data_IF_950758497078
#
_entry.id   IF_950758497078
#
_cell.length_a   1.000
_cell.length_b   1.000
_cell.length_c   1.000
_cell.angle_alpha   90.00
_cell.angle_beta   90.00
_cell.angle_gamma   90.00
#
_symmetry.space_group_name_H-M   'P 1'
#
loop_
_entity.id
_entity.type
_entity.pdbx_description
1 polymer ?
#
# COMPACT_ATOMS: atom_id res chain seq x y z
N UNK A 1 -3.45 20.13 -3.18
CA UNK A 1 -3.72 18.34 -4.01
C UNK A 1 -2.99 17.68 -4.99
N UNK A 2 -3.98 17.98 -6.43
CA UNK A 2 -3.93 17.77 -7.65
C UNK A 2 -2.54 17.95 -8.43
N UNK A 3 -1.97 19.64 -8.33
CA UNK A 3 -0.74 19.90 -8.55
C UNK A 3 0.48 18.83 -8.19
N UNK A 4 0.53 18.43 -6.49
CA UNK A 4 1.40 17.94 -6.10
C UNK A 4 1.49 16.22 -7.10
N UNK A 5 0.30 15.82 -7.01
CA UNK A 5 0.10 14.51 -7.67
C UNK A 5 0.23 14.45 -9.06
N UNK A 6 0.19 14.98 -9.94
CA UNK A 6 0.44 15.84 -11.33
C UNK A 6 1.82 15.93 -11.52
N UNK A 7 2.62 16.50 -10.53
CA UNK A 7 4.23 17.15 -10.35
C UNK A 7 4.92 15.53 -9.87
N UNK A 8 4.31 14.81 -8.70
CA UNK A 8 4.91 13.66 -8.84
C UNK A 8 4.99 12.18 -10.17
N UNK A 9 3.42 12.95 -10.60
CA UNK A 9 3.43 11.65 -11.88
C UNK A 9 4.07 12.24 -13.39
N UNK A 10 4.61 13.23 -13.44
CA UNK A 10 4.99 13.84 -14.88
C UNK A 10 5.96 14.31 -15.01
N UNK A 11 6.82 15.00 -13.28
CA UNK A 11 8.37 15.36 -12.96
C UNK A 11 9.23 14.44 -12.82
N UNK A 12 10.41 14.35 -13.43
CA UNK A 12 11.43 12.93 -13.34
C UNK A 12 12.20 13.37 -11.84
N UNK A 13 12.26 14.69 -11.81
CA UNK A 13 12.94 15.51 -10.39
C UNK A 13 12.24 14.83 -9.59
N UNK A 14 11.19 14.93 -9.10
CA UNK A 14 9.97 14.61 -8.44
C UNK A 14 9.85 12.98 -8.11
N UNK A 15 11.24 12.74 -7.45
CA UNK A 15 11.51 10.87 -6.87
C UNK A 15 10.57 10.45 -5.62
N UNK A 16 10.17 11.39 -4.90
CA UNK A 16 9.28 10.96 -3.96
C UNK A 16 7.85 11.09 -3.42
N UNK A 17 6.90 10.91 -2.97
CA UNK A 17 5.74 11.26 -2.92
C UNK A 17 5.51 10.89 -0.96
N UNK A 18 4.83 11.48 -0.01
CA UNK A 18 4.71 11.32 1.25
C UNK A 18 3.32 11.63 1.38
N UNK A 19 2.32 10.53 2.15
CA UNK A 19 0.81 10.34 2.23
C UNK A 19 0.71 9.58 3.30
N UNK A 20 -0.64 9.64 3.75
CA UNK A 20 -1.08 8.71 4.19
C UNK A 20 -1.94 7.55 3.71
N UNK A 21 -2.06 6.23 4.10
CA UNK A 21 -2.89 5.39 3.63
C UNK A 21 -4.06 5.79 3.29
N UNK A 22 -5.03 6.60 4.14
CA UNK A 22 -6.01 7.20 4.22
C UNK A 22 -6.28 8.16 2.90
N UNK A 23 -5.40 8.12 2.32
CA UNK A 23 -5.83 9.14 0.79
C UNK A 23 -5.87 8.05 -0.04
N UNK A 24 -6.11 7.05 -0.03
CA UNK A 24 -6.07 5.71 -0.83
C UNK A 24 -7.95 5.89 -0.75
N UNK A 25 -8.69 6.51 0.04
CA UNK A 25 -9.92 6.51 -0.53
C UNK A 25 -10.80 7.77 -1.29
N UNK A 26 -9.57 8.62 -1.95
CA UNK A 26 -9.69 9.40 -2.89
C UNK A 26 -9.68 9.69 -4.44
N UNK A 27 -9.51 8.16 -4.86
CA UNK A 27 -9.39 7.94 -6.19
C UNK A 27 -8.15 8.51 -6.72
N UNK A 28 -7.48 8.73 -6.52
CA UNK A 28 -5.82 9.09 -7.02
C UNK A 28 -5.32 7.81 -7.64
N UNK A 29 -4.33 8.20 -8.42
CA UNK A 29 -3.42 7.10 -9.65
C UNK A 29 -2.21 7.88 -9.40
N UNK A 30 -1.48 6.37 -8.88
CA UNK A 30 0.10 6.95 -8.34
C UNK A 30 1.18 5.63 -9.14
N UNK A 31 0.71 5.66 -10.69
CA UNK A 31 1.54 4.37 -11.75
C UNK A 31 2.58 4.93 -11.70
N UNK A 32 3.39 6.25 -11.68
CA UNK A 32 4.77 6.56 -11.39
C UNK A 32 5.45 5.77 -10.09
N UNK A 33 4.55 5.91 -9.24
CA UNK A 33 5.52 4.90 -7.91
C UNK A 33 5.56 3.31 -8.21
N UNK A 34 7.08 2.80 -8.16
CA UNK A 34 6.66 1.40 -7.95
C UNK A 34 7.48 0.62 -7.13
N UNK A 35 7.80 1.62 -6.03
CA UNK A 35 8.22 1.20 -4.31
C UNK A 35 7.44 2.32 -3.92
N UNK A 36 6.55 1.22 -2.82
CA UNK A 36 5.45 1.83 -1.67
C UNK A 36 6.14 1.17 -0.29
N UNK A 37 6.47 2.41 0.38
CA UNK A 37 7.33 2.04 1.67
C UNK A 37 5.89 2.47 2.99
N UNK A 38 5.23 0.93 3.67
CA UNK A 38 5.24 1.51 4.86
C UNK A 38 5.85 1.70 5.80
N UNK A 39 5.83 2.81 6.67
CA UNK A 39 6.06 3.67 7.62
C UNK A 39 5.83 2.88 9.10
N UNK A 40 4.80 2.96 8.67
CA UNK A 40 3.85 2.12 9.64
C UNK A 40 2.31 1.48 9.50
N UNK A 41 2.56 0.24 10.15
CA UNK A 41 1.02 -0.18 10.07
C UNK A 41 -0.22 0.09 10.60
N UNK A 42 -1.60 -0.51 10.48
CA UNK A 42 -2.62 0.08 10.90
C UNK A 42 -3.42 -1.17 11.03
N UNK A 43 -4.06 -1.61 11.70
CA UNK A 43 -5.24 -2.69 12.16
C UNK A 43 -5.70 -2.58 10.70
N UNK A 44 -6.02 -1.98 9.85
CA UNK A 44 -7.39 -1.58 9.15
C UNK A 44 -6.85 -2.31 7.84
N UNK A 45 -7.21 -3.44 7.18
CA UNK A 45 -6.86 -4.44 5.95
C UNK A 45 -7.62 -3.57 4.78
N UNK A 46 -8.64 -3.29 4.80
CA UNK A 46 -9.60 -2.81 3.30
C UNK A 46 -8.44 -1.40 3.29
N UNK A 47 -8.20 -0.28 4.90
CA UNK A 47 -7.38 0.88 3.79
C UNK A 47 -5.91 0.92 3.26
N UNK A 48 -5.35 -0.51 3.79
CA UNK A 48 -3.94 -1.03 3.00
C UNK A 48 -4.29 -1.64 2.27
N UNK A 49 -5.49 -2.06 1.61
CA UNK A 49 -5.51 -3.02 0.19
C UNK A 49 -5.81 -1.96 -0.89
N UNK A 50 -6.93 -0.51 -0.76
CA UNK A 50 -6.85 0.45 -1.40
C UNK A 50 -5.80 1.19 -1.95
N UNK A 51 -5.05 1.14 -0.51
CA UNK A 51 -3.58 2.18 -0.84
C UNK A 51 -2.48 1.52 -1.87
N UNK A 52 -3.25 0.10 -1.93
CA UNK A 52 -2.01 -0.68 -2.98
C UNK A 52 -2.18 -0.47 -3.92
N UNK A 53 -3.47 -0.37 -4.12
CA UNK A 53 -4.52 -0.19 -5.64
C UNK A 53 -4.02 0.88 -5.94
N UNK A 54 -3.61 2.02 -5.65
CA UNK A 54 -3.16 3.17 -6.44
C UNK A 54 -1.82 3.33 -7.10
N UNK A 55 -1.26 2.36 -6.97
CA UNK A 55 -0.08 1.84 -7.42
C UNK A 55 0.58 0.73 -8.22
N UNK A 56 -0.84 -0.08 -7.64
CA UNK A 56 -1.04 -1.16 -8.30
C UNK A 56 -2.16 -1.25 -9.58
N UNK A 57 -2.43 -0.03 -9.76
CA UNK A 57 -3.16 0.46 -11.01
C UNK A 57 -3.24 0.34 -12.32
N UNK A 58 -4.34 0.01 -13.42
CA UNK A 58 -4.56 0.03 -14.61
C UNK A 58 -3.42 1.28 -15.14
N UNK A 59 -2.35 1.41 -16.01
CA UNK A 59 -1.35 1.85 -16.18
C UNK A 59 0.20 1.88 -15.98
N UNK A 60 0.05 1.05 -14.78
CA UNK A 60 1.67 0.37 -14.25
C UNK A 60 1.92 -0.36 -15.12
N UNK A 61 3.58 0.19 -15.80
CA UNK A 61 4.33 -0.59 -16.51
C UNK A 61 5.57 -1.45 -15.74
N UNK A 62 5.35 -1.34 -14.11
CA UNK A 62 6.49 -1.59 -13.31
C UNK A 62 6.17 -2.48 -12.86
N UNK A 63 7.36 -3.67 -12.38
CA UNK A 63 6.58 -4.47 -10.88
C UNK A 63 6.63 -3.52 -9.88
N UNK A 64 5.83 -3.55 -8.89
CA UNK A 64 5.29 -2.61 -7.64
C UNK A 64 6.34 -3.45 -6.20
N UNK A 65 7.30 -2.79 -5.90
CA UNK A 65 7.60 -3.08 -4.67
C UNK A 65 7.13 -2.70 -3.21
N UNK A 66 6.32 -3.33 -2.45
CA UNK A 66 6.06 -3.06 -0.88
C UNK A 66 6.83 -3.47 -0.33
N UNK A 67 7.34 -2.20 0.60
CA UNK A 67 8.65 -2.56 1.78
C UNK A 67 7.29 -2.19 3.14
N UNK A 68 7.25 -3.06 4.27
CA UNK A 68 6.90 -2.98 5.53
C UNK A 68 8.24 -2.55 6.12
N UNK A 69 8.31 -1.23 7.00
CA UNK A 69 9.02 -1.13 8.08
C UNK A 69 8.28 -2.09 9.44
N UNK A 70 8.82 -2.81 9.82
CA UNK A 70 8.45 -3.32 11.37
C UNK A 70 9.87 -3.24 12.40
N UNK A 71 9.28 -2.52 13.84
CA UNK A 71 10.01 -2.80 14.59
C UNK A 71 9.92 -3.82 15.33
N UNK A 72 11.24 -4.45 15.90
CA UNK A 72 10.85 -6.15 16.59
C UNK A 72 10.47 -5.35 18.22
N UNK A 73 10.21 -6.48 18.59
CA UNK A 73 9.25 -5.97 20.35
C UNK A 73 8.52 -5.22 20.75
N UNK A 74 7.76 -5.04 19.77
CA UNK A 74 7.16 -3.88 19.46
C UNK A 74 5.68 -3.82 19.14
N UNK A 75 4.20 -2.82 19.18
CA UNK A 75 3.25 -3.28 18.59
C UNK A 75 2.96 -3.52 17.16
N UNK A 76 4.24 -3.12 16.56
CA UNK A 76 4.13 -3.20 14.52
C UNK A 76 4.11 -5.30 14.54
N UNK A 77 4.63 -6.05 15.36
CA UNK A 77 4.48 -7.21 15.39
C UNK A 77 2.93 -7.64 15.03
N UNK A 78 2.45 -7.21 16.49
CA UNK A 78 0.95 -7.51 16.52
C UNK A 78 -0.13 -6.95 15.26
N UNK A 79 0.25 -5.51 15.16
CA UNK A 79 -0.24 -5.43 13.89
C UNK A 79 -0.59 -6.24 12.78
N UNK A 80 1.25 -6.37 12.30
CA UNK A 80 1.24 -7.47 11.03
C UNK A 80 0.76 -8.44 11.43
N UNK A 81 0.83 -9.59 12.52
CA UNK A 81 0.50 -10.68 12.70
C UNK A 81 -1.07 -10.70 12.45
N UNK A 82 -2.09 -9.20 13.10
CA UNK A 82 -3.34 -9.32 13.26
C UNK A 82 -3.93 -8.70 11.61
N UNK A 83 -3.25 -8.02 10.88
CA UNK A 83 -3.30 -8.09 8.68
C UNK A 83 -3.25 -9.43 8.27
N UNK A 84 -2.26 -9.87 9.04
CA UNK A 84 -2.39 -11.35 7.82
C UNK A 84 -3.31 -12.66 8.73
N UNK A 85 -3.36 -12.04 9.84
CA UNK A 85 -4.89 -13.11 10.37
C UNK A 85 -6.12 -12.79 9.43
N UNK A 86 -6.31 -11.16 9.00
CA UNK A 86 -7.67 -10.93 8.16
C UNK A 86 -7.59 -11.16 6.97
N UNK A 87 -6.14 -11.27 6.63
CA UNK A 87 -6.12 -11.86 4.76
C UNK A 87 -6.54 -13.56 4.94
N UNK A 88 -5.84 -14.41 6.13
CA UNK A 88 -6.50 -15.33 6.00
C UNK A 88 -7.52 -15.48 5.44
N UNK A 89 -8.31 -14.89 6.54
CA UNK A 89 -9.47 -15.42 6.72
C UNK A 89 -10.52 -15.18 5.30
N UNK A 90 -9.82 -13.89 4.90
CA UNK A 90 -10.69 -13.36 3.66
C UNK A 90 -10.15 -14.45 2.82
N UNK A 91 -9.21 -14.53 2.63
CA UNK A 91 -8.49 -16.13 1.56
C UNK A 91 -9.25 -17.43 1.50
N UNK A 92 -9.59 -17.78 2.56
CA UNK A 92 -10.69 -18.49 3.14
C UNK A 92 -12.31 -18.84 2.91
N UNK A 93 -12.73 -17.86 3.01
CA UNK A 93 -13.99 -17.20 2.91
C UNK A 93 -14.27 -17.22 1.12
N UNK A 94 -13.12 -16.29 0.25
CA UNK A 94 -13.31 -15.75 -0.54
C UNK A 94 -12.73 -17.26 -1.82
N UNK A 95 -12.44 -18.20 -1.17
CA UNK A 95 -11.43 -19.41 -2.28
C UNK A 95 -10.84 -18.70 -3.09
N UNK A 96 -10.01 -17.68 -2.93
CA UNK A 96 -8.77 -16.92 -3.61
C UNK A 96 -7.69 -16.70 -3.34
N UNK A 97 -6.56 -17.20 -2.98
CA UNK A 97 -5.00 -17.11 -2.29
C UNK A 97 -5.31 -15.11 -2.72
N UNK A 98 -5.50 -14.28 -1.58
CA UNK A 98 -4.97 -13.72 -1.11
C UNK A 98 -3.42 -13.12 -0.93
N UNK A 99 -2.53 -13.01 -1.78
CA UNK A 99 -1.36 -12.12 -1.80
C UNK A 99 -0.90 -12.76 -0.13
N UNK A 100 -0.08 -13.78 -0.49
CA UNK A 100 0.86 -14.24 0.67
C UNK A 100 1.89 -13.84 1.09
N UNK A 101 2.43 -12.34 0.88
CA UNK A 101 3.29 -11.85 1.27
C UNK A 101 3.33 -10.70 2.13
N UNK A 102 2.22 -10.77 3.23
CA UNK A 102 2.69 -9.91 4.32
C UNK A 102 2.95 -10.84 5.50
#
# INVERSE_FOLDING_TARGET
RQPNIKRFQDDPKCRFMVGTPSTGGYGITLTAANTVIYYSNGYDLEKRLQSEDRAHRIGQKKSVTYVDLICEETVDEKIVKALRKKINIASEVLGEELRSWI
#
